data_IF_442845580119
#
_entry.id   IF_442845580119
#
_cell.length_a   1.000
_cell.length_b   1.000
_cell.length_c   1.000
_cell.angle_alpha   90.00
_cell.angle_beta   90.00
_cell.angle_gamma   90.00
#
_symmetry.space_group_name_H-M   'P 1'
#
loop_
_entity.id
_entity.type
_entity.pdbx_description
1 polymer ?
#
# COMPACT_ATOMS: atom_id res chain seq x y z
N UNK A 1 50.46 -17.10 66.47
CA UNK A 1 48.86 -16.67 67.63
C UNK A 1 50.25 -16.20 68.71
N UNK A 2 49.61 -14.82 68.94
CA UNK A 2 49.43 -14.09 70.44
C UNK A 2 49.02 -12.17 69.79
N UNK A 3 47.99 -11.78 70.18
CA UNK A 3 47.26 -10.45 70.29
C UNK A 3 48.37 -9.65 71.24
N UNK A 4 48.35 -8.29 70.60
CA UNK A 4 48.38 -7.18 71.72
C UNK A 4 47.26 -6.51 71.08
N UNK A 5 46.57 -6.23 72.28
CA UNK A 5 45.09 -4.91 72.55
C UNK A 5 46.31 -3.59 73.14
N UNK A 6 46.23 -2.37 72.40
CA UNK A 6 45.07 -1.55 73.19
C UNK A 6 46.25 -0.51 73.92
N UNK A 7 45.97 0.69 74.53
CA UNK A 7 45.93 2.12 75.26
C UNK A 7 47.20 2.53 75.25
N UNK A 8 47.61 3.86 75.49
CA UNK A 8 46.80 4.91 75.67
C UNK A 8 47.25 6.45 74.85
N UNK A 9 46.64 6.88 74.88
CA UNK A 9 47.15 8.61 73.94
C UNK A 9 45.99 9.66 74.06
N UNK A 10 45.77 10.41 74.91
CA UNK A 10 44.91 11.21 75.44
C UNK A 10 45.67 12.89 74.38
N UNK A 11 45.00 12.94 73.41
CA UNK A 11 44.90 14.24 72.86
C UNK A 11 44.43 15.58 72.89
N UNK A 12 44.49 16.65 73.51
CA UNK A 12 43.98 17.53 73.83
C UNK A 12 44.04 19.19 72.56
N UNK A 13 43.22 19.46 71.51
CA UNK A 13 44.04 20.61 71.05
C UNK A 13 42.67 20.80 69.68
N UNK A 14 42.13 22.43 70.05
CA UNK A 14 41.80 23.02 69.34
C UNK A 14 40.19 22.73 68.06
N UNK A 15 39.79 23.33 68.03
CA UNK A 15 38.36 23.20 67.09
C UNK A 15 39.23 24.53 65.91
N UNK A 16 38.85 23.64 64.85
CA UNK A 16 39.11 24.51 63.74
C UNK A 16 37.83 24.42 63.20
N UNK A 17 37.28 25.79 63.29
CA UNK A 17 35.80 25.98 61.97
C UNK A 17 36.05 25.27 60.60
N UNK A 18 35.67 24.48 60.15
CA UNK A 18 36.15 23.74 58.52
C UNK A 18 34.74 24.91 58.14
N UNK A 19 34.44 25.65 57.57
CA UNK A 19 33.90 25.96 56.43
C UNK A 19 33.32 24.78 55.79
N UNK A 20 32.28 24.19 56.22
CA UNK A 20 31.88 22.88 55.03
C UNK A 20 30.62 23.91 54.35
N UNK A 21 31.97 23.92 52.99
CA UNK A 21 31.20 24.57 51.73
C UNK A 21 29.99 22.96 51.68
N UNK A 22 28.69 23.25 51.46
CA UNK A 22 27.88 22.46 51.46
C UNK A 22 27.76 21.79 49.90
N UNK A 23 28.49 20.94 49.80
CA UNK A 23 28.40 19.69 48.52
C UNK A 23 27.65 19.42 48.67
N UNK A 24 26.30 19.62 47.73
CA UNK A 24 24.88 18.75 47.52
C UNK A 24 25.71 18.10 46.52
N UNK A 25 25.63 16.79 47.35
CA UNK A 25 25.35 15.38 46.35
C UNK A 25 24.83 15.61 45.33
N UNK A 26 25.05 15.71 44.15
CA UNK A 26 24.15 15.13 43.38
C UNK A 26 23.67 13.83 43.06
N UNK A 27 22.72 13.48 43.41
CA UNK A 27 21.80 12.54 43.82
C UNK A 27 21.93 11.76 42.03
N UNK A 28 22.78 10.83 42.03
CA UNK A 28 23.21 10.10 40.98
C UNK A 28 21.84 8.67 40.37
N UNK A 29 20.60 9.77 40.02
CA UNK A 29 19.58 8.31 39.93
C UNK A 29 20.22 7.31 39.54
N UNK A 30 19.90 6.37 40.74
CA UNK A 30 20.36 4.82 40.64
C UNK A 30 19.25 4.22 39.78
N UNK A 31 19.13 3.83 38.26
CA UNK A 31 18.57 3.68 37.49
C UNK A 31 18.69 2.08 37.60
N UNK A 32 17.46 1.02 37.73
CA UNK A 32 17.51 -0.55 37.62
C UNK A 32 16.85 -0.78 35.88
N UNK A 33 17.44 -1.82 35.13
CA UNK A 33 16.89 -2.13 33.61
C UNK A 33 16.32 -3.41 34.11
N UNK A 34 15.42 -4.05 33.78
CA UNK A 34 14.58 -5.20 32.98
C UNK A 34 14.81 -5.55 31.68
N UNK A 35 14.48 -6.85 31.33
CA UNK A 35 14.39 -7.00 29.39
C UNK A 35 13.01 -7.41 29.79
N UNK A 36 12.50 -7.70 27.91
CA UNK A 36 11.67 -8.16 28.19
C UNK A 36 11.87 -8.83 26.24
N UNK A 37 11.53 -9.87 26.26
CA UNK A 37 11.47 -10.67 24.99
C UNK A 37 10.51 -10.84 24.24
N UNK A 38 10.28 -10.84 22.69
CA UNK A 38 9.54 -11.62 22.30
C UNK A 38 10.27 -12.20 21.07
N UNK A 39 9.17 -13.22 20.51
CA UNK A 39 9.59 -13.66 19.00
C UNK A 39 8.36 -13.22 18.09
N UNK A 40 8.39 -12.91 17.14
CA UNK A 40 7.25 -12.32 16.41
C UNK A 40 6.92 -13.56 15.17
N UNK A 41 6.25 -14.03 15.05
CA UNK A 41 5.87 -15.18 13.70
C UNK A 41 4.50 -14.52 12.46
N UNK A 42 4.78 -14.74 11.41
CA UNK A 42 3.90 -14.96 10.40
C UNK A 42 2.80 -15.00 10.39
N UNK A 43 1.54 -14.20 9.88
CA UNK A 43 0.19 -14.08 10.17
C UNK A 43 -0.56 -16.02 9.37
N UNK A 44 -1.26 -16.52 9.93
CA UNK A 44 -1.93 -17.39 8.47
C UNK A 44 -2.25 -16.49 7.89
N UNK A 45 -1.72 -16.29 6.60
CA UNK A 45 -1.79 -15.40 5.32
C UNK A 45 -3.17 -15.16 5.11
N UNK A 46 -3.66 -14.06 4.99
CA UNK A 46 -5.12 -13.43 4.39
C UNK A 46 -5.65 -13.32 3.05
N UNK A 47 -4.96 -14.18 2.28
CA UNK A 47 -5.07 -14.07 0.64
C UNK A 47 -6.41 -14.90 0.25
N UNK A 48 -6.99 -14.35 -0.56
CA UNK A 48 -8.56 -15.72 -0.57
C UNK A 48 -9.96 -14.48 -0.19
N UNK A 49 -9.82 -13.60 0.81
CA UNK A 49 -10.47 -13.35 1.75
C UNK A 49 -11.46 -12.37 1.08
N UNK A 50 -12.12 -12.01 1.54
CA UNK A 50 -13.02 -10.78 0.69
C UNK A 50 -12.25 -9.53 0.81
N UNK A 51 -11.96 -8.85 -0.36
CA UNK A 51 -11.09 -7.56 -0.14
C UNK A 51 -12.19 -6.73 0.55
N UNK A 52 -11.89 -5.88 1.57
CA UNK A 52 -11.59 -4.84 2.71
C UNK A 52 -13.05 -3.42 2.24
N UNK A 53 -12.69 -3.51 1.22
CA UNK A 53 -13.51 -2.98 0.14
C UNK A 53 -14.39 -3.40 -0.70
N UNK A 54 -15.66 -3.08 -1.36
CA UNK A 54 -16.22 -3.28 -2.13
C UNK A 54 -16.15 -3.02 -3.99
N UNK A 55 -14.58 -3.91 -3.81
CA UNK A 55 -14.50 -4.04 -5.24
C UNK A 55 -13.69 -5.24 -6.24
N UNK A 56 -13.95 -4.90 -7.19
CA UNK A 56 -14.30 -6.51 -8.25
C UNK A 56 -15.98 -7.20 -8.13
N UNK A 57 -15.90 -8.10 -8.61
CA UNK A 57 -16.94 -8.85 -8.89
C UNK A 57 -17.56 -9.50 -6.91
N UNK A 58 -18.65 -9.32 -6.50
CA UNK A 58 -18.99 -9.82 -5.40
C UNK A 58 -18.63 -11.31 -5.19
N UNK A 59 -18.16 -11.60 -4.04
CA UNK A 59 -18.11 -13.09 -3.59
C UNK A 59 -16.95 -13.95 -4.72
N UNK A 60 -16.15 -12.79 -5.02
CA UNK A 60 -15.10 -13.60 -5.70
C UNK A 60 -13.97 -13.04 -5.44
N UNK A 61 -12.96 -14.06 -4.62
CA UNK A 61 -11.61 -13.14 -3.96
C UNK A 61 -10.95 -13.20 -5.41
N UNK A 62 -9.91 -12.32 -5.16
CA UNK A 62 -9.15 -11.49 -5.95
C UNK A 62 -7.94 -13.10 -6.58
N UNK A 63 -7.30 -12.67 -7.08
CA UNK A 63 -5.92 -13.31 -7.84
C UNK A 63 -4.54 -13.48 -6.98
N UNK A 64 -4.67 -15.03 -6.44
CA UNK A 64 -3.66 -15.18 -5.69
C UNK A 64 -3.85 -16.24 -4.52
N UNK A 65 -2.64 -16.44 -3.62
CA UNK A 65 -2.58 -17.38 -2.36
C UNK A 65 -1.98 -17.13 -1.64
N UNK A 66 -1.81 -17.22 -0.60
CA UNK A 66 -0.61 -17.03 0.09
C UNK A 66 -0.25 -15.30 1.42
N UNK A 67 0.45 -15.11 1.13
CA UNK A 67 0.99 -13.36 2.48
C UNK A 67 1.11 -12.86 1.39
N UNK A 68 1.28 -12.81 -0.11
CA UNK A 68 2.05 -11.66 -1.17
C UNK A 68 0.87 -11.55 -2.26
N UNK A 69 -0.43 -11.07 -2.26
CA UNK A 69 -1.61 -11.05 -3.56
C UNK A 69 -1.80 -9.79 -3.82
N UNK A 70 -2.44 -10.29 -5.09
CA UNK A 70 -3.98 -8.49 -5.27
C UNK A 70 -5.25 -9.45 -4.86
N UNK A 71 -5.93 -9.12 -3.75
CA UNK A 71 -6.72 -9.79 -3.29
C UNK A 71 -7.91 -9.14 -3.81
N UNK A 72 -8.36 -8.24 -4.16
CA UNK A 72 -9.25 -7.36 -5.38
C UNK A 72 -9.05 -7.08 -6.23
N UNK A 73 -9.53 -7.20 -7.35
CA UNK A 73 -9.45 -6.20 -8.88
C UNK A 73 -10.42 -6.17 -9.36
N UNK A 74 -11.07 -4.66 -9.86
CA UNK A 74 -12.17 -4.45 -10.56
C UNK A 74 -12.14 -4.42 -12.21
N UNK A 75 -13.17 -5.18 -12.81
CA UNK A 75 -13.26 -4.64 -14.60
C UNK A 75 -13.58 -3.27 -14.51
N UNK A 76 -13.37 -2.99 -15.92
CA UNK A 76 -13.56 -1.70 -16.24
C UNK A 76 -14.70 -1.59 -17.46
N UNK A 77 -15.67 -0.93 -17.14
CA UNK A 77 -17.26 -1.33 -18.36
C UNK A 77 -17.78 0.35 -18.75
N UNK A 78 -17.77 0.50 -19.93
CA UNK A 78 -17.67 2.56 -19.75
C UNK A 78 -19.12 1.99 -21.20
N UNK A 79 -19.54 0.91 -20.85
CA UNK A 79 -21.19 1.17 -22.14
C UNK A 79 -21.15 1.66 -23.54
N UNK A 80 -21.91 2.61 -23.80
CA UNK A 80 -21.53 3.30 -25.04
C UNK A 80 -20.67 4.56 -25.24
N UNK A 81 -19.82 4.49 -26.21
CA UNK A 81 -18.63 6.43 -26.01
C UNK A 81 -19.05 6.46 -27.91
N UNK A 82 -19.49 7.68 -27.75
CA UNK A 82 -19.85 7.87 -29.23
C UNK A 82 -18.56 8.26 -29.90
N UNK A 83 -17.81 8.16 -30.91
CA UNK A 83 -16.46 8.43 -32.00
C UNK A 83 -15.91 9.33 -31.28
N UNK A 84 -15.05 10.13 -30.91
CA UNK A 84 -14.31 11.17 -30.85
C UNK A 84 -14.75 11.47 -29.15
N UNK A 85 -15.47 11.08 -28.49
CA UNK A 85 -15.66 11.24 -27.58
C UNK A 85 -15.03 10.87 -25.87
N UNK A 86 -15.05 11.28 -24.94
CA UNK A 86 -14.64 10.22 -23.54
C UNK A 86 -15.91 9.69 -22.78
N UNK A 87 -15.36 8.36 -22.71
CA UNK A 87 -16.17 7.36 -21.85
C UNK A 87 -15.95 7.43 -20.56
N UNK A 88 -16.60 7.83 -19.17
CA UNK A 88 -16.17 7.57 -18.14
C UNK A 88 -16.57 5.91 -17.73
N UNK A 89 -15.79 5.26 -16.90
CA UNK A 89 -16.18 3.97 -16.26
C UNK A 89 -17.37 3.94 -15.62
N UNK A 90 -18.41 2.63 -15.46
CA UNK A 90 -19.69 3.01 -14.63
C UNK A 90 -19.54 1.93 -13.46
N UNK A 91 -19.78 1.95 -12.56
CA UNK A 91 -19.46 1.94 -11.41
C UNK A 91 -20.82 1.30 -10.75
N UNK A 92 -21.41 0.13 -10.43
CA UNK A 92 -22.58 -0.16 -9.72
C UNK A 92 -22.79 0.56 -7.91
N UNK A 93 -23.91 0.63 -8.23
CA UNK A 93 -24.56 1.23 -7.00
C UNK A 93 -23.70 -0.20 -5.49
N UNK A 94 -23.18 1.29 -4.53
CA UNK A 94 -22.46 0.79 -3.41
C UNK A 94 -21.42 -0.01 -3.93
N UNK A 95 -21.02 -0.08 -4.98
CA UNK A 95 -19.16 -0.44 -5.32
C UNK A 95 -18.49 0.72 -5.35
N UNK A 96 -16.98 -0.37 -5.72
CA UNK A 96 -15.73 0.86 -5.92
C UNK A 96 -15.06 -0.12 -7.25
N UNK A 97 -14.18 1.05 -8.11
CA UNK A 97 -13.35 0.76 -8.71
C UNK A 97 -11.68 0.76 -8.13
N UNK A 98 -11.28 -0.07 -8.22
CA UNK A 98 -9.96 -0.32 -7.54
C UNK A 98 -8.94 -1.43 -7.68
N UNK A 99 -8.38 -1.77 -6.75
CA UNK A 99 -7.71 -3.20 -6.57
C UNK A 99 -7.04 -3.26 -4.42
N UNK A 100 -7.04 -4.03 -4.44
CA UNK A 100 -6.21 -4.61 -3.11
C UNK A 100 -4.85 -5.23 -3.50
N UNK A 101 -4.08 -4.86 -2.42
CA UNK A 101 -2.98 -5.55 -2.27
C UNK A 101 -2.49 -6.09 -0.82
N UNK A 102 -2.41 -7.29 -0.44
CA UNK A 102 -1.57 -8.23 0.81
C UNK A 102 -0.43 -8.35 0.64
N UNK A 103 0.25 -7.73 1.78
CA UNK A 103 2.02 -7.99 2.28
C UNK A 103 1.83 -8.29 3.91
N UNK A 104 1.58 -9.86 4.04
CA UNK A 104 1.77 -10.33 5.02
C UNK A 104 3.13 -10.71 5.48
N UNK A 105 4.26 -10.96 4.32
CA UNK A 105 5.22 -11.19 4.19
C UNK A 105 6.15 -10.72 5.28
N UNK A 106 6.47 -9.70 5.77
CA UNK A 106 6.70 -9.54 7.05
C UNK A 106 8.24 -9.08 7.16
N UNK A 107 8.98 -8.77 5.69
CA UNK A 107 9.98 -8.44 5.31
C UNK A 107 10.38 -7.00 4.82
N UNK A 108 9.19 -6.08 4.26
CA UNK A 108 9.57 -4.89 4.50
C UNK A 108 10.06 -4.53 3.11
N UNK A 109 9.90 -5.24 1.61
CA UNK A 109 10.69 -5.60 0.85
C UNK A 109 10.46 -4.83 -0.29
N UNK A 110 9.26 -3.89 0.32
CA UNK A 110 8.90 -3.00 -1.25
C UNK A 110 7.56 -4.37 -2.17
N UNK A 111 7.13 -3.35 -2.91
CA UNK A 111 6.38 -4.02 -4.12
C UNK A 111 5.74 -2.86 -5.14
N UNK A 112 5.34 -3.77 -6.57
CA UNK A 112 4.54 -2.75 -7.33
C UNK A 112 3.92 -3.75 -7.97
N UNK A 113 2.66 -3.03 -7.85
CA UNK A 113 1.53 -3.27 -9.13
C UNK A 113 1.98 -2.75 -10.69
N UNK A 114 1.72 -3.46 -11.34
CA UNK A 114 1.92 -2.96 -12.72
C UNK A 114 1.04 -3.35 -13.80
N UNK A 115 -0.18 -2.46 -14.54
CA UNK A 115 -0.93 -2.32 -15.25
C UNK A 115 -0.41 -2.22 -16.72
N UNK A 116 -0.84 -3.56 -17.93
CA UNK A 116 -0.96 -3.13 -19.06
C UNK A 116 -2.37 -4.07 -19.95
N UNK A 117 -2.17 -3.20 -20.98
CA UNK A 117 -3.52 -3.12 -21.92
C UNK A 117 -3.20 -3.93 -23.27
N UNK A 118 -3.93 -4.74 -23.39
CA UNK A 118 -3.38 -5.53 -24.35
C UNK A 118 -4.53 -4.67 -25.89
N UNK A 119 -4.57 -5.31 -27.11
CA UNK A 119 -4.88 -4.76 -28.22
C UNK A 119 -6.69 -4.77 -28.13
N UNK A 120 -7.32 -3.66 -28.43
CA UNK A 120 -8.68 -3.39 -28.30
C UNK A 120 -9.36 -3.96 -29.72
N UNK A 121 -9.69 -5.19 -29.28
CA UNK A 121 -10.15 -6.03 -30.62
C UNK A 121 -11.72 -5.90 -30.46
N UNK A 122 -12.26 -5.79 -31.51
CA UNK A 122 -13.31 -6.35 -32.03
C UNK A 122 -14.11 -7.44 -31.49
N UNK A 123 -15.48 -7.49 -30.88
CA UNK A 123 -15.99 -8.43 -30.63
C UNK A 123 -16.75 -8.94 -31.26
N UNK A 124 -17.23 -8.22 -32.89
CA UNK A 124 -18.03 -8.78 -33.50
C UNK A 124 -18.02 -10.07 -34.42
N UNK A 125 -19.14 -10.74 -34.63
CA UNK A 125 -18.40 -11.91 -35.57
C UNK A 125 -18.27 -11.31 -36.83
N UNK A 126 -17.45 -11.89 -37.65
CA UNK A 126 -16.87 -11.57 -39.00
C UNK A 126 -15.85 -10.18 -38.87
N UNK A 127 -15.64 -9.33 -38.20
CA UNK A 127 -14.43 -8.31 -37.30
C UNK A 127 -13.94 -8.61 -36.59
N UNK A 128 -13.71 -9.73 -35.84
CA UNK A 128 -12.83 -9.95 -35.10
C UNK A 128 -11.14 -9.59 -34.84
N UNK A 129 -10.86 -9.20 -36.13
CA UNK A 129 -8.99 -8.86 -36.61
C UNK A 129 -9.24 -7.14 -36.48
N UNK A 130 -10.18 -6.45 -36.27
CA UNK A 130 -10.62 -5.49 -36.08
C UNK A 130 -9.88 -4.48 -34.74
N UNK A 131 -8.89 -3.82 -34.77
CA UNK A 131 -8.63 -3.15 -33.26
C UNK A 131 -8.85 -1.60 -34.06
N UNK A 132 -9.27 -1.36 -32.46
CA UNK A 132 -9.57 0.23 -32.44
C UNK A 132 -8.63 0.65 -32.08
N UNK A 133 -7.77 1.76 -32.68
CA UNK A 133 -6.35 2.26 -33.00
C UNK A 133 -7.00 3.73 -32.26
N UNK A 134 -5.59 4.29 -31.55
CA UNK A 134 -5.34 5.91 -30.85
C UNK A 134 -6.47 5.72 -29.85
N UNK A 135 -7.03 4.90 -29.27
CA UNK A 135 -7.51 5.29 -27.80
C UNK A 135 -6.79 5.49 -26.68
N UNK A 136 -7.16 5.70 -25.75
CA UNK A 136 -6.24 6.17 -24.34
C UNK A 136 -7.01 6.03 -23.21
N UNK A 137 -6.43 4.98 -22.38
CA UNK A 137 -7.16 4.31 -21.23
C UNK A 137 -6.67 5.43 -20.08
N UNK A 138 -7.45 6.00 -19.33
CA UNK A 138 -6.33 7.06 -17.96
C UNK A 138 -6.99 5.96 -16.50
N UNK A 139 -6.67 5.73 -15.57
CA UNK A 139 -6.67 4.98 -14.60
C UNK A 139 -5.98 6.53 -13.51
N UNK A 140 -7.03 7.34 -13.20
CA UNK A 140 -6.54 8.62 -11.71
C UNK A 140 -5.76 7.84 -10.54
N UNK A 141 -4.94 8.78 -10.19
CA UNK A 141 -4.30 7.96 -8.67
C UNK A 141 -5.66 8.12 -7.83
N UNK A 142 -5.85 6.77 -7.27
CA UNK A 142 -7.08 6.30 -6.42
C UNK A 142 -6.71 6.82 -4.68
N UNK A 143 -7.45 6.40 -4.34
CA UNK A 143 -7.63 6.63 -2.73
C UNK A 143 -7.18 5.35 -2.11
N UNK A 144 -5.88 5.42 -1.16
CA UNK A 144 -5.39 4.36 -0.46
C UNK A 144 -6.13 4.39 1.21
N UNK A 145 -6.92 3.07 1.82
CA UNK A 145 -7.09 2.91 2.59
C UNK A 145 -6.56 1.57 2.91
N UNK A 146 -6.71 1.19 4.13
CA UNK A 146 -6.15 0.07 5.25
C UNK A 146 -6.93 0.14 6.13
N UNK A 147 -7.04 -1.52 6.59
CA UNK A 147 -7.84 -1.22 8.12
C UNK A 147 -6.42 -2.33 8.97
N UNK A 148 -5.66 -3.16 7.98
CA UNK A 148 -4.74 -4.00 8.79
C UNK A 148 -3.34 -3.67 7.86
N UNK A 149 -3.25 -2.79 7.91
CA UNK A 149 -1.92 -1.71 7.14
C UNK A 149 -1.24 -1.06 8.18
N UNK A 150 0.11 -0.92 8.45
CA UNK A 150 0.71 0.48 8.48
C UNK A 150 0.66 1.83 8.42
N UNK A 151 -0.41 2.49 9.07
CA UNK A 151 -1.03 3.79 8.23
C UNK A 151 0.12 4.43 8.55
N UNK A 152 0.60 4.75 8.87
CA UNK A 152 2.65 5.09 9.13
C UNK A 152 3.12 5.31 8.08
N UNK A 153 3.32 4.27 6.81
CA UNK A 153 4.05 4.23 6.14
C UNK A 153 3.26 3.35 4.79
N UNK A 154 1.92 3.90 4.53
CA UNK A 154 1.34 3.52 3.29
C UNK A 154 2.18 3.45 2.25
N UNK A 155 1.73 2.62 1.06
CA UNK A 155 1.68 2.50 -0.65
C UNK A 155 1.09 3.87 -0.94
N UNK A 156 1.67 4.15 -2.35
CA UNK A 156 1.62 5.27 -3.32
C UNK A 156 0.85 4.60 -4.53
N UNK A 157 -0.23 5.49 -4.58
CA UNK A 157 -1.22 5.80 -5.84
C UNK A 157 -0.61 6.08 -7.15
N UNK A 158 -0.77 5.82 -8.39
CA UNK A 158 0.23 6.82 -9.23
C UNK A 158 -1.42 6.92 -10.38
N UNK A 159 -1.50 7.58 -11.19
CA UNK A 159 -2.34 8.09 -11.98
C UNK A 159 -1.48 7.36 -13.33
N UNK A 160 -2.08 6.99 -14.10
CA UNK A 160 -2.03 5.97 -15.44
C UNK A 160 -2.70 6.01 -16.65
N UNK A 161 -1.73 6.54 -17.50
CA UNK A 161 -2.15 6.93 -19.00
C UNK A 161 -1.58 5.47 -19.68
N UNK A 162 -2.39 5.12 -20.10
CA UNK A 162 -2.60 3.79 -21.35
C UNK A 162 -2.67 3.99 -22.78
N UNK A 163 -1.95 4.33 -23.58
CA UNK A 163 -2.28 4.85 -24.78
C UNK A 163 -1.54 3.49 -26.26
N UNK A 164 -0.66 2.90 -25.80
CA UNK A 164 0.07 1.73 -26.19
C UNK A 164 0.21 0.41 -25.13
N UNK A 165 0.94 -0.75 -25.34
CA UNK A 165 1.20 -1.61 -25.18
C UNK A 165 2.64 -1.91 -24.24
N UNK A 166 2.14 -1.02 -23.16
CA UNK A 166 3.61 -0.48 -22.06
C UNK A 166 2.98 -0.76 -20.71
N UNK A 167 3.65 -1.60 -19.91
CA UNK A 167 3.66 -1.81 -18.38
C UNK A 167 3.90 0.03 -17.63
N UNK A 168 2.34 0.17 -16.63
CA UNK A 168 2.75 1.37 -16.04
C UNK A 168 2.52 0.97 -14.56
N UNK A 169 3.36 1.44 -13.85
CA UNK A 169 3.14 1.47 -12.19
C UNK A 169 1.74 2.30 -11.59
N UNK A 170 1.04 1.36 -11.17
CA UNK A 170 -0.37 2.01 -10.67
C UNK A 170 -0.28 2.02 -9.18
N UNK A 171 0.26 1.35 -8.35
CA UNK A 171 0.61 0.94 -7.15
C UNK A 171 1.92 0.42 -6.55
N UNK A 172 2.25 1.15 -5.76
CA UNK A 172 3.50 1.07 -4.90
C UNK A 172 3.92 1.14 -4.02
N UNK A 173 4.57 0.22 -3.14
CA UNK A 173 5.38 0.61 -1.94
C UNK A 173 6.57 0.49 -2.02
N UNK A 174 7.65 1.52 -1.09
CA UNK A 174 9.05 1.70 -0.85
C UNK A 174 9.12 0.09 -0.06
N UNK A 175 10.56 0.43 -0.23
CA UNK A 175 11.23 -0.28 0.97
C UNK A 175 10.65 0.09 2.56
N UNK A 176 10.25 -0.84 3.28
CA UNK A 176 9.29 -0.45 4.95
C UNK A 176 8.08 0.12 4.89
N UNK A 177 7.57 0.14 3.57
CA UNK A 177 6.22 0.75 3.31
C UNK A 177 5.33 -0.40 2.78
N UNK A 178 3.97 -0.14 3.17
CA UNK A 178 3.25 -1.03 2.51
C UNK A 178 3.26 -2.85 2.96
N UNK A 179 3.49 -2.41 4.33
CA UNK A 179 2.88 -4.07 4.77
C UNK A 179 1.92 -4.24 5.42
N UNK A 180 1.26 -5.34 5.31
CA UNK A 180 -0.88 -5.04 5.67
C UNK A 180 -1.20 -5.08 4.08
N UNK A 181 -2.58 -5.14 4.40
CA UNK A 181 -3.58 -4.69 3.32
C UNK A 181 -3.93 -3.52 2.85
N UNK A 182 -3.88 -3.20 1.78
CA UNK A 182 -4.33 -2.22 1.20
C UNK A 182 -4.84 -2.21 -0.09
N UNK A 183 -6.16 -1.27 0.20
CA UNK A 183 -6.78 -0.88 -0.92
C UNK A 183 -6.69 0.48 -1.82
N UNK A 184 -6.62 0.71 -2.76
CA UNK A 184 -6.77 1.59 -3.89
C UNK A 184 -7.34 1.59 -4.44
N UNK A 185 -8.40 2.56 -4.39
CA UNK A 185 -9.73 2.88 -4.71
C UNK A 185 -9.81 3.97 -6.41
N UNK A 186 -9.66 3.45 -6.96
CA UNK A 186 -9.87 4.36 -8.35
C UNK A 186 -10.79 5.35 -8.39
N UNK A 187 -11.88 5.13 -7.91
CA UNK A 187 -13.38 5.59 -8.12
C UNK A 187 -14.15 4.74 -7.33
N UNK A 188 -15.48 5.50 -6.95
CA UNK A 188 -16.84 5.01 -6.56
C UNK A 188 -17.99 5.41 -7.24
N UNK A 189 -19.21 4.80 -6.59
CA UNK A 189 -20.55 5.38 -7.59
C UNK A 189 -21.00 6.79 -7.54
N UNK A 190 -20.07 7.45 -6.37
CA UNK A 190 -20.68 8.97 -6.18
C UNK A 190 -19.69 9.66 -6.98
N UNK A 191 -18.57 8.69 -7.87
CA UNK A 191 -17.41 9.94 -8.59
C UNK A 191 -18.18 10.58 -9.70
N UNK A 192 -18.67 11.90 -9.56
CA UNK A 192 -18.96 12.78 -10.83
C UNK A 192 -17.82 13.52 -11.62
N UNK A 193 -16.59 13.55 -10.93
CA UNK A 193 -15.63 14.78 -11.44
C UNK A 193 -15.30 13.60 -12.30
N UNK A 194 -14.68 13.80 -13.87
CA UNK A 194 -14.30 13.37 -15.13
C UNK A 194 -13.22 13.22 -14.88
N UNK A 195 -12.12 13.92 -14.63
CA UNK A 195 -10.74 14.39 -13.88
C UNK A 195 -10.18 13.15 -12.98
N UNK A 196 -11.20 12.92 -12.07
CA UNK A 196 -11.12 11.62 -10.82
C UNK A 196 -11.61 10.21 -11.36
N UNK A 197 -12.01 10.09 -12.53
CA UNK A 197 -12.63 9.05 -12.74
C UNK A 197 -11.67 7.85 -14.15
N UNK A 198 -11.85 7.01 -13.93
CA UNK A 198 -11.46 5.59 -14.53
C UNK A 198 -12.05 6.35 -15.96
N UNK A 199 -11.35 6.84 -17.40
CA UNK A 199 -12.07 7.38 -18.51
C UNK A 199 -11.46 6.33 -19.61
N UNK A 200 -12.07 6.67 -20.77
CA UNK A 200 -11.50 5.99 -22.37
C UNK A 200 -11.73 6.72 -23.21
N UNK A 201 -10.90 7.53 -23.64
CA UNK A 201 -11.31 8.30 -25.17
C UNK A 201 -10.90 7.40 -26.33
N UNK A 202 -11.77 7.58 -27.28
CA UNK A 202 -11.92 7.12 -28.94
C UNK A 202 -11.57 7.99 -29.97
N UNK A 203 -10.79 7.92 -30.46
CA UNK A 203 -10.98 9.05 -31.60
C UNK A 203 -11.65 9.10 -32.35
N UNK A 204 -12.01 9.82 -33.22
CA UNK A 204 -12.97 10.23 -34.09
C UNK A 204 -12.97 9.41 -35.33
N UNK A 205 -11.75 8.62 -35.48
CA UNK A 205 -11.67 8.19 -36.82
C UNK A 205 -12.01 6.38 -36.38
N UNK A 206 -11.92 6.11 -35.15
CA UNK A 206 -12.58 4.69 -34.89
C UNK A 206 -13.59 4.35 -35.76
N UNK A 207 -13.55 2.90 -36.04
CA UNK A 207 -14.41 1.96 -36.87
C UNK A 207 -15.89 1.92 -35.55
N UNK A 208 -17.27 2.06 -35.83
CA UNK A 208 -18.35 1.12 -35.19
C UNK A 208 -18.22 -0.12 -34.72
N UNK A 209 -18.18 -0.19 -33.53
CA UNK A 209 -18.08 -2.11 -33.45
C UNK A 209 -18.59 -1.94 -31.93
N UNK A 210 -18.54 -3.18 -31.63
CA UNK A 210 -18.39 -3.55 -29.91
C UNK A 210 -16.46 -3.95 -29.97
N UNK A 211 -15.97 -3.51 -28.76
CA UNK A 211 -14.59 -3.70 -28.50
C UNK A 211 -14.45 -4.39 -27.06
N UNK A 212 -13.60 -4.89 -27.06
CA UNK A 212 -12.59 -5.71 -25.89
C UNK A 212 -11.24 -5.80 -25.61
N UNK A 213 -10.78 -5.19 -24.30
CA UNK A 213 -9.42 -5.33 -24.39
C UNK A 213 -9.30 -6.06 -22.92
N UNK A 214 -8.31 -6.90 -22.65
CA UNK A 214 -7.79 -7.45 -21.67
C UNK A 214 -6.42 -6.57 -20.51
N UNK A 215 -7.05 -6.48 -19.37
CA UNK A 215 -5.76 -5.57 -18.85
C UNK A 215 -5.22 -6.72 -17.74
N UNK A 216 -3.46 -6.83 -17.91
CA UNK A 216 -3.04 -7.60 -17.40
C UNK A 216 -2.73 -6.82 -16.51
N UNK A 217 -1.98 -7.60 -15.36
CA UNK A 217 -1.70 -7.03 -13.52
C UNK A 217 -0.92 -7.52 -12.93
N UNK A 218 0.05 -7.17 -12.93
CA UNK A 218 1.53 -7.90 -12.55
C UNK A 218 1.97 -7.15 -10.97
N UNK A 219 2.23 -8.35 -9.64
CA UNK A 219 2.01 -7.95 -8.55
C UNK A 219 3.76 -8.22 -8.64
N UNK A 220 4.86 -7.69 -8.03
CA UNK A 220 6.24 -7.93 -8.10
C UNK A 220 6.48 -7.80 -6.86
N UNK A 221 7.71 -8.38 -6.26
CA UNK A 221 8.04 -7.97 -5.08
C UNK A 221 9.67 -7.45 -5.21
N UNK A 222 9.60 -6.10 -5.80
CA UNK A 222 10.79 -5.38 -6.07
C UNK A 222 10.25 -3.91 -6.03
N UNK A 223 10.17 -2.51 -5.47
CA UNK A 223 10.00 -1.37 -5.60
C UNK A 223 10.59 -1.06 -7.46
N UNK A 224 9.99 -0.23 -8.02
CA UNK A 224 10.35 -0.03 -9.32
C UNK A 224 10.65 1.50 -9.45
N UNK A 225 11.78 1.83 -9.29
CA UNK A 225 12.24 3.11 -9.28
C UNK A 225 11.71 4.16 -10.05
#
# INVERSE_FOLDING_TARGET
MKRISLIIGLGMTSLLFVNVSAAFAIDTPVNKTSSAEVEVTKSQGSGGAEPEEPIGEPGKPGIGSGDFTINGLSDFNFGKIEMGKLGKAIVAKDRKLGLEVIDERGFGSGWNVQVVMGEFKSTEEGNKNTIAKGWKLVIPAGTVTSKFGDLANPPKSHEVIIDKMAASVVFSADKDSGLGTYTNVFMDDKTTDEEKSVRLSIPTYAKIGKYKADLIWVLTNAPKN
#
